data_IF_755549072445
#
_entry.id   IF_755549072445
#
_cell.length_a   1.000
_cell.length_b   1.000
_cell.length_c   1.000
_cell.angle_alpha   90.00
_cell.angle_beta   90.00
_cell.angle_gamma   90.00
#
_symmetry.space_group_name_H-M   'P 1'
#
loop_
_entity.id
_entity.type
_entity.pdbx_description
1 polymer ?
#
# COMPACT_ATOMS: atom_id res chain seq x y z
N UNK A 1 15.83 3.06 -16.48
CA UNK A 1 14.76 3.64 -15.83
C UNK A 1 14.44 4.10 -14.48
N UNK A 2 15.61 3.58 -13.52
CA UNK A 2 16.23 4.00 -12.12
C UNK A 2 16.69 5.44 -11.90
N UNK A 3 17.62 6.09 -12.86
CA UNK A 3 18.06 7.52 -13.01
C UNK A 3 17.01 8.29 -13.16
N UNK A 4 16.16 7.78 -14.31
CA UNK A 4 14.48 8.73 -14.12
C UNK A 4 13.89 9.26 -13.11
N UNK A 5 13.85 7.55 -12.48
CA UNK A 5 13.07 7.65 -10.87
C UNK A 5 13.55 8.45 -10.17
N UNK A 6 15.14 8.52 -9.79
CA UNK A 6 16.03 9.28 -9.49
C UNK A 6 15.85 10.75 -9.71
N UNK A 7 16.07 11.13 -10.68
CA UNK A 7 15.76 12.74 -11.43
C UNK A 7 14.50 12.93 -11.14
N UNK A 8 13.85 12.66 -10.85
CA UNK A 8 11.70 12.57 -10.37
C UNK A 8 11.94 12.80 -8.77
N UNK A 9 12.51 11.96 -7.65
CA UNK A 9 12.36 12.09 -6.74
C UNK A 9 13.45 13.07 -5.90
N UNK A 10 14.78 13.43 -6.57
CA UNK A 10 15.54 15.08 -6.11
C UNK A 10 15.03 16.06 -7.14
N UNK A 11 14.09 16.28 -7.54
CA UNK A 11 13.11 16.96 -8.39
C UNK A 11 14.00 17.90 -9.33
N UNK A 12 14.57 17.01 -9.80
CA UNK A 12 15.59 17.72 -11.32
C UNK A 12 14.14 17.41 -12.72
N UNK A 13 13.16 16.10 -12.58
CA UNK A 13 12.17 16.53 -13.52
C UNK A 13 11.15 16.20 -12.41
N UNK A 14 10.01 16.98 -13.32
CA UNK A 14 8.82 17.13 -12.96
C UNK A 14 7.74 16.25 -13.24
N UNK A 15 6.87 15.39 -12.45
CA UNK A 15 5.95 14.23 -12.98
C UNK A 15 5.19 14.63 -14.29
N UNK A 16 4.98 16.03 -14.49
CA UNK A 16 4.31 16.03 -16.07
C UNK A 16 5.26 16.09 -17.30
N UNK A 17 6.96 15.87 -16.80
CA UNK A 17 8.29 15.93 -17.84
C UNK A 17 7.70 14.83 -19.00
N UNK A 18 7.92 14.99 -20.24
CA UNK A 18 8.38 13.53 -20.89
C UNK A 18 8.99 12.68 -20.98
N UNK A 19 10.08 12.89 -19.64
CA UNK A 19 10.94 12.06 -19.43
C UNK A 19 10.20 11.13 -18.36
N UNK A 20 9.51 11.84 -17.71
CA UNK A 20 8.63 10.95 -16.74
C UNK A 20 7.18 10.19 -17.27
N UNK A 21 6.57 11.00 -18.64
CA UNK A 21 5.91 10.36 -19.19
C UNK A 21 6.01 8.94 -19.76
N UNK A 22 7.39 8.82 -19.99
CA UNK A 22 7.21 7.39 -20.55
C UNK A 22 7.59 5.87 -19.51
N UNK A 23 7.74 6.55 -18.33
CA UNK A 23 7.46 5.69 -16.58
C UNK A 23 6.12 5.14 -17.44
N UNK A 24 5.05 5.35 -18.03
CA UNK A 24 3.77 5.27 -17.90
C UNK A 24 3.71 4.53 -19.75
N UNK A 25 4.69 4.62 -19.92
CA UNK A 25 4.33 3.36 -21.73
C UNK A 25 4.35 2.16 -21.37
N UNK A 26 4.55 1.76 -19.99
CA UNK A 26 5.17 0.43 -19.97
C UNK A 26 4.65 -0.17 -18.78
N UNK A 27 4.06 -0.94 -17.76
CA UNK A 27 3.95 -1.28 -16.43
C UNK A 27 5.29 -1.64 -16.18
N UNK A 28 5.98 -2.22 -16.95
CA UNK A 28 7.43 -2.43 -15.99
C UNK A 28 8.10 -1.64 -15.76
N UNK A 29 8.18 -0.89 -16.47
CA UNK A 29 9.02 0.64 -15.84
C UNK A 29 8.15 1.17 -14.66
N UNK A 30 6.93 1.15 -14.69
CA UNK A 30 6.53 1.48 -13.19
C UNK A 30 7.10 0.62 -12.14
N UNK A 31 6.85 -0.78 -12.32
CA UNK A 31 7.47 -1.52 -11.62
C UNK A 31 9.25 -1.25 -10.89
N UNK A 32 9.71 -1.16 -12.11
CA UNK A 32 11.37 -0.49 -11.62
C UNK A 32 11.04 0.97 -10.78
N UNK A 33 10.27 1.80 -11.28
CA UNK A 33 10.35 3.05 -10.19
C UNK A 33 10.25 2.89 -8.60
N UNK A 34 8.59 1.80 -8.53
CA UNK A 34 7.95 1.43 -7.56
C UNK A 34 9.38 0.50 -6.56
N UNK A 35 9.78 -0.42 -6.93
CA UNK A 35 10.86 -1.03 -6.33
C UNK A 35 12.15 -0.43 -5.71
N UNK A 36 12.63 1.30 -6.93
CA UNK A 36 13.67 1.96 -6.50
C UNK A 36 13.17 2.42 -5.55
N UNK A 37 12.36 3.73 -5.50
CA UNK A 37 11.67 4.07 -3.93
C UNK A 37 11.51 3.55 -3.04
N UNK A 38 11.10 1.93 -3.03
CA UNK A 38 11.12 0.99 -1.96
C UNK A 38 12.30 0.79 -1.75
N UNK A 39 13.48 0.58 -2.59
CA UNK A 39 14.37 0.34 -2.38
C UNK A 39 15.63 1.76 -1.18
N UNK A 40 14.85 2.86 -1.70
CA UNK A 40 15.50 4.03 -1.21
C UNK A 40 14.58 4.41 0.17
N UNK A 41 13.51 3.22 0.81
CA UNK A 41 13.49 3.80 2.22
C UNK A 41 14.36 3.31 2.97
N UNK A 42 14.60 4.96 3.89
CA UNK A 42 15.22 4.61 4.67
C UNK A 42 14.90 6.76 5.72
N UNK A 43 16.00 6.87 6.54
CA UNK A 43 16.19 7.95 7.62
C UNK A 43 16.38 9.35 6.63
N UNK A 44 16.99 9.53 5.03
CA UNK A 44 16.99 10.21 4.46
C UNK A 44 16.74 11.21 3.24
N UNK A 45 14.98 10.51 3.28
CA UNK A 45 14.22 11.01 2.17
C UNK A 45 13.55 12.66 3.42
N UNK A 46 13.52 13.87 2.31
CA UNK A 46 12.95 14.80 2.94
C UNK A 46 11.90 14.36 2.97
N UNK A 47 10.52 15.50 3.37
CA UNK A 47 8.83 15.20 3.35
C UNK A 47 8.47 16.08 1.91
N UNK A 48 9.46 16.61 1.35
CA UNK A 48 9.23 16.88 -0.51
C UNK A 48 9.46 15.38 -0.83
N UNK A 49 10.58 14.69 -0.75
CA UNK A 49 10.58 13.49 -1.38
C UNK A 49 9.76 12.73 -1.13
N UNK A 50 9.28 12.59 0.18
CA UNK A 50 7.99 11.21 0.60
C UNK A 50 6.84 11.96 -0.01
N UNK A 51 6.53 13.21 -0.91
CA UNK A 51 5.22 13.74 -1.10
C UNK A 51 5.39 13.49 -2.54
N UNK A 52 6.39 13.74 -3.40
CA UNK A 52 6.29 13.04 -4.79
C UNK A 52 6.61 11.44 -4.69
N UNK A 53 6.94 10.60 -3.86
CA UNK A 53 6.24 9.13 -4.04
C UNK A 53 5.24 9.09 -4.07
N UNK A 54 4.06 9.97 -2.77
CA UNK A 54 2.75 9.89 -3.08
C UNK A 54 1.78 10.68 -4.45
N UNK A 55 2.55 11.75 -5.15
CA UNK A 55 2.38 11.78 -6.22
C UNK A 55 2.67 10.92 -7.76
N UNK A 56 3.57 10.35 -7.32
CA UNK A 56 4.15 9.42 -8.03
C UNK A 56 2.95 8.24 -8.05
N UNK A 57 2.56 7.57 -6.66
CA UNK A 57 1.05 6.71 -6.59
C UNK A 57 0.12 6.90 -7.07
N UNK A 58 -0.22 8.48 -6.81
CA UNK A 58 -1.17 8.72 -7.41
C UNK A 58 -1.99 8.71 -8.71
N UNK A 59 -0.29 9.28 -9.59
CA UNK A 59 -0.74 9.04 -10.97
C UNK A 59 -0.10 7.17 -11.68
N UNK A 60 0.46 6.47 -10.93
CA UNK A 60 0.06 5.27 -11.46
C UNK A 60 -1.32 4.65 -10.70
N UNK A 61 -2.13 5.10 -9.48
CA UNK A 61 -3.49 4.64 -9.61
C UNK A 61 -4.37 5.16 -10.82
N UNK A 62 -3.97 6.37 -11.09
CA UNK A 62 -4.80 7.03 -12.45
C UNK A 62 -4.61 6.15 -13.54
N UNK A 63 -3.13 5.90 -13.68
CA UNK A 63 -2.99 4.99 -15.05
C UNK A 63 -3.35 3.89 -14.97
N UNK A 64 -3.60 3.03 -13.55
CA UNK A 64 -4.08 1.69 -13.79
C UNK A 64 -5.35 2.12 -13.95
N UNK A 65 -6.67 2.94 -13.22
CA UNK A 65 -7.77 2.91 -13.60
C UNK A 65 -8.24 3.50 -15.16
N UNK A 66 -7.44 3.94 -15.64
CA UNK A 66 -7.53 4.15 -17.12
C UNK A 66 -7.48 2.73 -17.94
N UNK A 67 -6.41 1.54 -17.82
CA UNK A 67 -6.77 0.55 -18.31
C UNK A 67 -7.89 -0.17 -18.46
N UNK A 68 -7.50 -1.07 -19.72
CA UNK A 68 -9.24 -1.67 -20.16
C UNK A 68 -9.40 -2.77 -18.67
N UNK A 69 -8.22 -3.34 -18.59
CA UNK A 69 -8.72 -4.29 -17.12
C UNK A 69 -7.66 -3.67 -15.76
N UNK A 70 -7.78 -3.67 -14.94
CA UNK A 70 -7.21 -3.32 -14.10
C UNK A 70 -5.86 -4.22 -13.68
N UNK A 71 -4.36 -3.29 -13.44
CA UNK A 71 -3.18 -4.36 -13.28
C UNK A 71 -3.07 -4.86 -11.85
N UNK A 72 -3.56 -5.80 -11.48
CA UNK A 72 -3.60 -5.94 -10.50
C UNK A 72 -2.27 -6.48 -9.64
N UNK A 73 -1.11 -7.29 -10.24
CA UNK A 73 0.02 -6.92 -10.19
C UNK A 73 0.77 -5.51 -9.59
N UNK A 74 0.61 -4.63 -10.52
CA UNK A 74 1.16 -3.57 -10.20
C UNK A 74 0.56 -2.87 -9.02
N UNK A 75 -1.25 -3.02 -8.70
CA UNK A 75 -1.66 -2.54 -7.26
C UNK A 75 -1.29 -2.91 -6.40
N UNK A 76 -0.52 -4.37 -6.02
CA UNK A 76 -0.18 -5.36 -4.99
C UNK A 76 1.13 -4.46 -4.82
N UNK A 77 2.06 -4.01 -5.80
CA UNK A 77 3.20 -3.56 -5.80
C UNK A 77 3.45 -2.18 -5.14
N UNK A 78 2.18 -1.89 -5.58
CA UNK A 78 2.30 -0.44 -4.78
C UNK A 78 1.68 0.23 -3.83
N UNK A 79 1.62 -1.59 -3.05
CA UNK A 79 1.23 -1.32 -1.33
C UNK A 79 2.71 -1.28 -0.93
N UNK A 80 4.03 -1.81 -1.72
CA UNK A 80 5.07 -1.48 -0.98
C UNK A 80 5.61 0.45 -0.51
N UNK A 81 5.02 1.33 -1.23
CA UNK A 81 4.98 2.73 -1.17
C UNK A 81 3.50 2.92 0.21
N UNK A 82 3.43 1.82 0.79
CA UNK A 82 2.51 2.02 2.57
C UNK A 82 3.99 2.60 3.08
N UNK A 83 5.06 2.36 3.27
CA UNK A 83 5.94 2.86 4.25
C UNK A 83 6.06 4.05 4.36
N UNK A 84 5.85 4.83 3.40
CA UNK A 84 6.01 6.24 3.59
C UNK A 84 4.36 7.26 4.15
N UNK A 85 3.95 6.20 4.81
CA UNK A 85 2.84 7.17 5.58
C UNK A 85 3.10 6.64 6.61
N UNK A 86 2.94 7.88 7.37
CA UNK A 86 3.04 7.97 9.05
C UNK A 86 1.75 8.60 9.75
N UNK A 87 1.20 9.43 9.29
CA UNK A 87 -0.12 9.54 9.27
C UNK A 87 -1.23 9.41 8.59
N UNK A 88 -2.44 9.01 8.43
CA UNK A 88 -3.37 8.26 7.34
C UNK A 88 -3.78 10.04 7.22
N UNK A 89 -4.14 10.62 6.20
CA UNK A 89 -4.73 11.61 6.45
C UNK A 89 -5.83 11.78 5.04
N UNK A 90 -6.77 12.07 4.25
CA UNK A 90 -7.48 11.36 3.24
C UNK A 90 -6.90 10.69 1.89
N UNK A 91 -5.75 11.55 1.80
CA UNK A 91 -4.82 11.35 0.66
C UNK A 91 -4.41 9.60 0.52
N UNK A 92 -3.55 9.59 1.85
CA UNK A 92 -3.10 8.29 2.07
C UNK A 92 -4.07 7.12 2.42
N UNK A 93 -4.82 7.55 3.02
CA UNK A 93 -6.34 6.54 2.98
C UNK A 93 -7.42 6.40 1.77
N UNK A 94 -6.84 7.37 0.43
CA UNK A 94 -7.52 6.90 -1.04
C UNK A 94 -6.90 5.90 -1.83
N UNK A 95 -5.30 6.03 -1.42
CA UNK A 95 -4.42 5.32 -1.47
C UNK A 95 -4.21 3.69 -0.92
N UNK A 96 -4.53 3.53 0.09
CA UNK A 96 -4.23 2.52 0.79
C UNK A 96 -5.69 1.97 0.38
N UNK A 97 -6.79 2.36 0.56
CA UNK A 97 -7.58 1.77 0.25
C UNK A 97 -8.12 1.21 -1.22
N UNK A 98 -7.42 1.80 -2.00
CA UNK A 98 -6.86 1.54 -3.64
C UNK A 98 -6.19 -0.29 -3.90
N UNK A 99 -5.51 0.01 -2.98
CA UNK A 99 -4.12 -1.45 -2.75
C UNK A 99 -4.63 -2.35 -2.39
N UNK A 100 -5.38 -1.91 -0.95
CA UNK A 100 -5.59 -3.31 0.08
C UNK A 100 -6.70 -4.30 -0.59
N UNK A 101 -7.26 -4.32 -1.36
CA UNK A 101 -7.97 -5.58 -2.34
C UNK A 101 -6.76 -6.69 -3.01
N UNK A 102 -5.84 -5.92 -3.17
CA UNK A 102 -4.66 -6.37 -4.10
C UNK A 102 -3.25 -6.66 -3.71
N UNK A 103 -3.61 -6.53 -2.21
CA UNK A 103 -2.18 -7.03 -1.75
C UNK A 103 -1.70 -8.59 -1.24
N UNK A 104 -2.67 -9.55 -2.00
CA UNK A 104 -2.20 -10.79 -1.40
C UNK A 104 -1.69 -11.25 -3.01
N UNK A 105 -1.75 -10.86 -3.83
CA UNK A 105 -1.22 -11.32 -5.65
C UNK A 105 0.44 -11.12 -5.52
N UNK A 106 0.92 -10.20 -4.70
CA UNK A 106 2.70 -10.82 -4.91
C UNK A 106 3.15 -10.59 -3.85
N UNK A 107 2.34 -11.27 -2.90
CA UNK A 107 3.37 -11.39 -1.20
C UNK A 107 3.19 -10.41 -0.64
N UNK A 108 2.79 -9.24 -1.17
CA UNK A 108 2.73 -7.94 -0.42
C UNK A 108 1.76 -7.99 1.28
N UNK A 109 1.82 -8.90 1.23
CA UNK A 109 0.49 -9.00 2.61
C UNK A 109 0.89 -8.99 3.69
N UNK A 110 2.00 -9.35 4.14
CA UNK A 110 2.57 -8.87 5.69
C UNK A 110 3.40 -7.62 5.98
N UNK A 111 4.29 -7.26 4.85
CA UNK A 111 4.68 -6.18 4.95
C UNK A 111 3.31 -4.78 5.10
N UNK A 112 2.36 -4.80 4.34
CA UNK A 112 1.22 -3.86 4.25
C UNK A 112 0.70 -4.03 5.37
N UNK A 113 0.33 -5.18 6.45
CA UNK A 113 0.43 -5.61 7.53
C UNK A 113 1.20 -4.73 9.08
N UNK A 114 2.30 -4.73 8.35
CA UNK A 114 3.34 -4.55 8.97
C UNK A 114 3.53 -3.30 9.20
N UNK A 115 3.12 -2.50 7.90
CA UNK A 115 2.79 -0.93 7.34
C UNK A 115 1.59 -0.57 8.79
N UNK A 116 0.37 -0.96 8.40
CA UNK A 116 -0.96 -0.52 9.03
C UNK A 116 -0.37 -0.52 10.68
N UNK A 117 0.13 -1.61 11.41
CA UNK A 117 0.50 -2.11 12.59
C UNK A 117 1.39 -0.81 12.56
N UNK A 118 2.62 0.05 12.28
CA UNK A 118 3.12 0.98 12.61
C UNK A 118 2.19 2.69 12.63
N UNK A 119 1.00 2.68 12.13
CA UNK A 119 0.56 3.91 12.04
C UNK A 119 -0.71 2.92 12.83
N UNK A 120 -1.39 2.35 13.33
CA UNK A 120 -2.29 1.96 14.39
C UNK A 120 -2.78 3.32 15.10
N UNK A 121 -1.67 3.19 15.87
CA UNK A 121 -1.92 4.37 16.89
C UNK A 121 -2.13 5.74 17.00
N UNK A 122 -1.96 6.12 16.16
CA UNK A 122 -2.24 7.31 15.19
C UNK A 122 -3.53 7.80 14.72
N UNK A 123 -3.97 6.36 13.88
CA UNK A 123 -5.16 5.76 12.68
C UNK A 123 -6.08 4.64 12.88
N UNK A 124 -6.38 4.83 14.06
CA UNK A 124 -6.77 3.28 14.31
C UNK A 124 -8.35 3.21 13.99
N UNK A 125 -9.33 4.45 13.63
CA UNK A 125 -10.46 3.88 12.39
C UNK A 125 -9.71 3.90 11.19
N UNK A 126 -8.86 4.03 10.73
CA UNK A 126 -8.89 4.20 9.34
C UNK A 126 -8.12 3.04 8.96
N UNK A 127 -7.08 2.55 9.58
CA UNK A 127 -6.51 1.28 9.81
C UNK A 127 -7.56 0.16 9.67
N UNK A 128 -8.56 0.18 10.69
CA UNK A 128 -9.55 -0.70 10.68
C UNK A 128 -9.89 -1.28 9.46
N UNK A 129 -10.30 0.01 8.61
CA UNK A 129 -11.33 0.20 7.38
C UNK A 129 -10.66 -0.82 6.27
N UNK A 130 -9.44 -0.03 6.13
CA UNK A 130 -8.51 -0.35 5.08
C UNK A 130 -8.42 -2.05 5.43
N UNK A 131 -7.72 -2.29 6.85
CA UNK A 131 -7.43 -3.91 7.11
C UNK A 131 -8.50 -4.87 6.56
N UNK A 132 -9.64 -4.48 7.04
CA UNK A 132 -11.47 -4.95 6.70
C UNK A 132 -11.37 -5.04 4.74
N UNK A 133 -11.01 -4.61 4.46
CA UNK A 133 -10.99 -4.26 2.57
C UNK A 133 -10.10 -4.86 1.88
N UNK A 134 -8.74 -5.24 3.24
CA UNK A 134 -7.92 -6.52 2.61
C UNK A 134 -8.10 -8.20 2.99
N UNK A 135 -8.72 -7.88 3.66
CA UNK A 135 -9.08 -9.59 4.48
C UNK A 135 -10.37 -9.71 2.97
N UNK A 136 -11.16 -8.78 3.82
CA UNK A 136 -12.65 -9.04 2.47
C UNK A 136 -12.37 -9.57 1.41
N UNK A 137 -11.24 -9.43 0.63
CA UNK A 137 -10.82 -9.32 -0.51
C UNK A 137 -10.07 -10.61 -0.92
N UNK A 138 -9.32 -11.48 0.13
CA UNK A 138 -8.93 -12.36 0.07
C UNK A 138 -8.10 -12.56 1.84
N UNK A 139 -8.04 -13.87 2.36
CA UNK A 139 -8.03 -14.56 3.69
C UNK A 139 -6.54 -14.82 3.35
N UNK A 140 -4.93 -14.10 3.83
CA UNK A 140 -4.23 -15.13 4.18
C UNK A 140 -4.38 -16.22 4.92
N UNK A 141 -3.86 -17.39 3.96
CA UNK A 141 -3.67 -18.76 4.59
C UNK A 141 -2.83 -18.74 5.38
N UNK A 142 -2.00 -17.96 5.93
CA UNK A 142 -0.69 -18.09 6.56
C UNK A 142 -0.38 -16.91 7.69
N UNK A 143 -0.29 -16.53 8.89
CA UNK A 143 -0.05 -15.11 9.28
C UNK A 143 1.30 -14.97 9.62
N UNK A 144 1.97 -14.83 9.11
CA UNK A 144 3.48 -14.57 8.78
C UNK A 144 4.23 -13.86 10.25
N UNK A 145 4.96 -14.32 11.16
CA UNK A 145 5.43 -13.84 12.28
C UNK A 145 4.67 -13.48 13.57
N UNK A 146 2.60 -14.10 13.32
CA UNK A 146 1.77 -13.31 13.89
C UNK A 146 1.38 -11.68 14.33
N UNK A 147 2.12 -11.49 12.58
CA UNK A 147 1.62 -9.75 12.27
C UNK A 147 0.07 -9.69 12.13
N UNK A 148 -0.56 -10.02 11.98
CA UNK A 148 -2.47 -9.91 11.35
C UNK A 148 -2.91 -10.22 12.95
N UNK A 149 -2.66 -11.09 13.72
CA UNK A 149 -3.29 -10.80 14.71
C UNK A 149 -2.73 -10.09 15.85
N UNK A 150 -1.58 -9.70 15.94
CA UNK A 150 -0.86 -8.64 16.53
C UNK A 150 -1.81 -7.08 15.98
N UNK A 151 -2.45 -6.62 14.90
CA UNK A 151 -2.65 -5.89 14.26
C UNK A 151 -4.03 -6.08 14.57
N UNK A 152 -4.68 -7.29 14.42
CA UNK A 152 -6.04 -7.30 14.79
C UNK A 152 -6.47 -7.04 16.78
N UNK A 153 -5.24 -7.46 17.16
CA UNK A 153 -5.35 -7.19 18.69
C UNK A 153 -4.88 -5.63 19.35
N UNK A 154 -4.53 -5.10 18.28
CA UNK A 154 -3.72 -4.05 18.80
C UNK A 154 -5.16 -3.06 18.22
N UNK A 155 -5.86 -3.09 17.75
CA UNK A 155 -6.96 -2.78 16.99
C UNK A 155 -8.59 -2.36 18.35
N UNK A 156 -8.60 -3.84 18.93
CA UNK A 156 -9.04 -4.18 19.96
C UNK A 156 -8.83 -3.54 21.51
N UNK A 157 -7.62 -3.51 21.41
CA UNK A 157 -6.80 -2.31 22.54
C UNK A 157 -6.95 -1.29 22.54
N UNK A 158 -7.13 -0.21 21.16
CA UNK A 158 -7.89 1.19 20.60
C UNK A 158 -8.78 1.56 20.73
N UNK A 159 -9.54 0.17 21.15
CA UNK A 159 -10.74 0.83 21.46
C UNK A 159 -12.25 0.29 20.10
N UNK A 160 -11.68 -0.95 18.72
CA UNK A 160 -12.56 -1.04 17.97
C UNK A 160 -12.62 -2.74 17.87
N UNK A 161 -12.91 -3.02 19.14
CA UNK A 161 -13.24 -4.10 19.38
C UNK A 161 -14.15 -4.87 18.23
N UNK A 162 -15.42 -3.95 17.83
CA UNK A 162 -16.33 -4.84 17.08
C UNK A 162 -15.71 -5.03 15.75
N UNK A 163 -14.97 -3.99 15.46
CA UNK A 163 -14.52 -4.16 13.68
C UNK A 163 -13.27 -5.41 14.10
N UNK A 164 -12.35 -5.21 14.77
CA UNK A 164 -11.19 -6.08 15.39
C UNK A 164 -12.02 -7.94 15.33
N UNK A 165 -13.24 -8.09 16.19
CA UNK A 165 -14.04 -9.32 15.92
C UNK A 165 -14.75 -9.37 14.39
N UNK A 166 -15.09 -8.62 13.75
CA UNK A 166 -15.39 -8.73 12.30
C UNK A 166 -13.92 -8.95 11.57
N UNK A 167 -13.35 -8.68 11.55
CA UNK A 167 -11.64 -9.02 11.00
C UNK A 167 -11.65 -10.63 11.09
N UNK A 168 -11.50 -11.17 12.41
CA UNK A 168 -11.29 -12.54 13.14
C UNK A 168 -12.67 -13.72 12.27
N UNK A 169 -13.78 -12.96 12.28
CA UNK A 169 -14.82 -13.42 11.84
C UNK A 169 -14.93 -13.84 10.18
N UNK A 170 -14.28 -12.89 9.69
CA UNK A 170 -14.01 -13.01 8.13
C UNK A 170 -12.67 -13.93 7.86
N UNK A 171 -11.84 -14.11 8.60
CA UNK A 171 -10.96 -14.91 8.41
C UNK A 171 -10.59 -16.65 8.34
N UNK A 172 -12.05 -16.61 9.77
CA UNK A 172 -13.21 -18.20 9.86
C UNK A 172 -14.23 -18.13 9.13
N UNK A 173 -14.64 -17.59 7.86
CA UNK A 173 -16.24 -17.77 7.30
C UNK A 173 -15.70 -17.88 5.99
N UNK A 174 -14.40 -18.25 5.24
CA UNK A 174 -13.96 -18.38 4.06
C UNK A 174 -13.94 -20.11 3.62
N UNK A 175 -14.91 -20.45 2.84
CA UNK A 175 -14.57 -21.97 2.66
C UNK A 175 -13.71 -22.08 2.33
N UNK A 176 -13.34 -23.72 2.46
CA UNK A 176 -11.86 -24.22 2.76
C UNK A 176 -11.52 -24.69 4.06
N UNK A 177 -11.59 -24.15 5.24
CA UNK A 177 -10.81 -24.90 6.60
C UNK A 177 -11.84 -25.60 7.61
N UNK A 178 -12.04 -26.64 6.59
CA UNK A 178 -12.98 -27.64 7.77
C UNK A 178 -12.23 -28.49 7.43
#
# INVERSE_FOLDING_TARGET
>A
MEWISLSYLWGDEPLDSPTISRLFKDEDYIHTAISFFWQVRGDKLSDEQKDRVFQFWEACVEWAKAQRTIPTRLISHLARLAVYVKVIEPREKALLLFVAPHVHTEYNFDAFIENLSRVLKSNPSAVSEILKRAIEADTPSYDYEDRLKRLIQGLARSGFKKEAIQCVEIEFELPGKN
#
